data_IF_218862706746
#
_entry.id   IF_218862706746
#
_cell.length_a   1.000
_cell.length_b   1.000
_cell.length_c   1.000
_cell.angle_alpha   90.00
_cell.angle_beta   90.00
_cell.angle_gamma   90.00
#
_symmetry.space_group_name_H-M   'P 1'
#
loop_
_entity.id
_entity.type
_entity.pdbx_description
1 polymer ?
#
# COMPACT_ATOMS: atom_id res chain seq x y z
N UNK A 1 51.35 30.95 20.37
CA UNK A 1 50.52 30.67 19.58
C UNK A 1 49.81 29.07 20.22
N UNK A 2 49.20 29.25 20.15
CA UNK A 2 47.95 28.48 20.27
C UNK A 2 47.14 28.45 19.35
N UNK A 3 47.04 27.43 19.03
CA UNK A 3 46.02 27.00 17.84
C UNK A 3 44.88 26.22 18.10
N UNK A 4 44.11 27.45 18.62
CA UNK A 4 42.78 26.61 18.40
C UNK A 4 42.17 26.21 17.81
N UNK A 5 41.65 24.60 17.86
CA UNK A 5 41.21 24.17 17.09
C UNK A 5 39.82 23.76 17.33
N UNK A 6 38.70 24.34 16.50
CA UNK A 6 37.63 24.47 16.95
C UNK A 6 36.95 23.42 16.09
N UNK A 7 37.19 22.37 16.67
CA UNK A 7 36.22 21.03 15.93
C UNK A 7 34.78 21.53 15.82
N UNK A 8 34.46 21.89 14.65
CA UNK A 8 32.70 22.10 14.69
C UNK A 8 32.56 20.74 14.84
N UNK A 9 30.87 20.63 15.80
CA UNK A 9 30.51 19.35 16.48
C UNK A 9 29.89 19.11 14.92
N UNK A 10 29.84 17.96 14.30
CA UNK A 10 29.04 17.42 12.91
C UNK A 10 28.38 16.98 13.80
N UNK A 11 27.00 17.76 13.53
CA UNK A 11 26.10 17.57 13.89
C UNK A 11 25.42 16.40 12.62
N UNK A 12 25.15 15.24 12.75
CA UNK A 12 24.93 14.27 11.96
C UNK A 12 23.38 13.63 11.87
N UNK A 13 23.14 14.86 10.89
CA UNK A 13 21.60 14.78 10.82
C UNK A 13 21.51 13.90 10.20
N UNK A 14 21.41 12.65 9.98
CA UNK A 14 20.85 11.59 9.04
C UNK A 14 19.60 11.81 9.39
N UNK A 15 18.67 11.97 8.04
CA UNK A 15 17.42 12.24 8.20
C UNK A 15 16.54 11.13 9.07
N UNK A 16 15.69 11.97 10.19
CA UNK A 16 15.54 10.87 11.12
C UNK A 16 13.98 10.33 10.31
N UNK A 17 13.46 10.83 9.32
CA UNK A 17 12.65 10.33 9.22
C UNK A 17 12.23 9.53 8.04
N UNK A 18 13.74 8.89 7.37
CA UNK A 18 13.69 8.00 6.86
C UNK A 18 13.37 6.50 7.06
N UNK A 19 14.40 6.85 8.78
CA UNK A 19 14.02 5.26 9.37
C UNK A 19 12.87 4.66 9.75
N UNK A 20 11.48 6.47 10.11
CA UNK A 20 10.57 5.62 10.64
C UNK A 20 9.58 5.56 9.59
N UNK A 21 9.48 6.16 8.61
CA UNK A 21 8.66 5.95 7.09
C UNK A 21 8.92 4.63 7.06
N UNK A 22 10.47 4.15 6.75
CA UNK A 22 10.86 2.60 6.17
C UNK A 22 9.94 1.92 7.18
N UNK A 23 10.08 1.79 8.36
CA UNK A 23 9.32 1.02 9.37
C UNK A 23 8.24 1.18 9.78
N UNK A 24 7.18 2.06 9.25
CA UNK A 24 6.01 2.25 8.93
C UNK A 24 5.41 1.10 7.53
N UNK A 25 6.13 1.43 6.32
CA UNK A 25 5.75 0.71 5.56
C UNK A 25 6.08 -1.02 5.53
N UNK A 26 6.99 -1.38 6.18
CA UNK A 26 7.35 -2.58 6.82
C UNK A 26 6.71 -2.76 7.48
N UNK A 27 5.94 -2.28 8.42
CA UNK A 27 4.85 -2.88 8.91
C UNK A 27 3.58 -3.09 8.37
N UNK A 28 3.30 -2.33 7.45
CA UNK A 28 2.14 -2.41 6.51
C UNK A 28 2.31 -3.52 5.95
N UNK A 29 3.57 -4.14 5.13
CA UNK A 29 3.60 -5.26 4.37
C UNK A 29 3.90 -6.38 5.08
N UNK A 30 3.87 -6.21 6.88
CA UNK A 30 4.15 -7.30 7.27
C UNK A 30 2.25 -7.71 7.79
N UNK A 31 1.59 -6.90 8.21
CA UNK A 31 -0.06 -7.00 8.16
C UNK A 31 -0.21 -7.05 7.11
N UNK A 32 -0.34 -6.93 5.57
CA UNK A 32 -1.07 -7.77 4.63
C UNK A 32 -0.48 -8.64 4.71
N UNK A 33 0.34 -9.51 4.98
CA UNK A 33 1.39 -11.06 4.27
C UNK A 33 0.91 -11.68 5.67
N UNK A 34 0.66 -11.22 7.15
CA UNK A 34 -0.29 -12.16 7.84
C UNK A 34 -2.14 -12.34 7.12
N UNK A 35 -2.29 -11.36 7.16
CA UNK A 35 -3.96 -11.15 6.49
C UNK A 35 -4.03 -11.98 5.42
N UNK A 36 -2.97 -12.12 4.00
CA UNK A 36 -3.08 -12.84 2.91
C UNK A 36 -1.84 -13.49 2.68
N UNK A 37 -1.57 -14.64 3.92
CA UNK A 37 -0.14 -15.37 3.73
C UNK A 37 0.15 -16.23 2.08
N UNK A 38 -1.69 -16.53 1.75
CA UNK A 38 -1.52 -17.38 0.10
C UNK A 38 -1.99 -16.33 -0.43
N UNK A 39 -2.16 -15.28 -0.77
CA UNK A 39 -2.74 -14.29 -1.85
C UNK A 39 -1.34 -14.71 -3.07
N UNK A 40 -2.41 -15.09 -4.32
CA UNK A 40 -1.93 -14.92 -5.68
C UNK A 40 -1.44 -13.59 -6.33
N UNK A 41 -2.03 -12.39 -5.84
CA UNK A 41 -2.00 -11.33 -6.63
C UNK A 41 -2.73 -10.49 -5.76
N UNK A 42 -1.75 -9.28 -5.65
CA UNK A 42 -2.22 -8.23 -4.67
C UNK A 42 -1.53 -7.10 -5.38
N UNK A 43 -2.53 -5.85 -5.65
CA UNK A 43 -2.12 -4.85 -6.37
C UNK A 43 -2.39 -3.89 -5.21
N UNK A 44 -1.27 -3.09 -5.68
CA UNK A 44 -0.80 -1.40 -4.59
C UNK A 44 -1.35 -0.43 -5.68
N UNK A 45 -2.42 0.91 -4.78
CA UNK A 45 -2.92 1.30 -6.04
C UNK A 45 -2.32 2.61 -5.22
N UNK A 46 -1.77 3.76 -6.48
CA UNK A 46 -1.37 5.52 -6.10
C UNK A 46 -0.14 4.73 -5.17
N UNK A 47 0.89 4.14 -5.90
CA UNK A 47 2.32 3.81 -4.95
C UNK A 47 3.29 5.16 -5.14
N UNK A 48 3.29 5.50 -6.08
CA UNK A 48 3.81 6.83 -6.43
C UNK A 48 5.36 6.63 -6.50
N UNK A 49 6.35 7.36 -5.95
CA UNK A 49 7.80 7.10 -6.54
C UNK A 49 8.50 6.91 -5.10
N UNK A 50 7.28 5.83 -3.97
CA UNK A 50 7.89 5.68 -2.77
C UNK A 50 7.64 3.62 -2.68
N UNK A 51 7.71 3.08 -3.20
CA UNK A 51 7.47 1.83 -3.54
C UNK A 51 8.13 0.85 -2.19
N UNK A 52 8.33 1.52 -1.26
CA UNK A 52 9.01 0.82 0.23
C UNK A 52 7.93 -0.71 0.87
N UNK A 53 6.17 -0.19 0.96
CA UNK A 53 5.47 -1.72 1.45
C UNK A 53 5.33 -2.31 0.64
N UNK A 54 5.22 -2.21 -1.23
CA UNK A 54 5.27 -2.89 -2.25
C UNK A 54 6.62 -4.25 -2.20
N UNK A 55 7.78 -2.93 -1.77
CA UNK A 55 9.21 -4.11 -2.20
C UNK A 55 9.47 -5.25 -1.02
N UNK A 56 8.70 -4.89 0.25
CA UNK A 56 8.97 -5.37 1.42
C UNK A 56 7.83 -6.51 1.59
N UNK A 57 6.39 -6.16 0.68
CA UNK A 57 5.52 -7.43 0.35
C UNK A 57 6.33 -8.63 -0.69
N UNK A 58 6.96 -8.01 -1.82
CA UNK A 58 7.25 -8.87 -2.65
C UNK A 58 8.24 -10.04 -1.94
N UNK A 59 8.95 -9.38 -0.72
CA UNK A 59 9.94 -9.90 -0.41
C UNK A 59 9.35 -11.15 0.76
N UNK A 60 8.38 -10.87 1.11
CA UNK A 60 7.57 -11.95 2.20
C UNK A 60 6.35 -12.84 1.78
N UNK A 61 6.07 -11.80 0.30
CA UNK A 61 4.72 -13.38 -0.43
C UNK A 61 5.74 -13.76 -1.46
N UNK A 62 6.75 -14.56 -1.80
CA UNK A 62 7.56 -14.61 -3.05
C UNK A 62 6.38 -15.24 -4.09
N UNK A 63 5.72 -15.87 -3.86
CA UNK A 63 4.90 -16.93 -4.58
C UNK A 63 3.67 -15.69 -5.14
N UNK A 64 3.29 -13.86 -4.56
CA UNK A 64 2.26 -13.57 -5.46
C UNK A 64 2.92 -12.60 -6.59
N UNK A 65 2.15 -12.30 -7.46
CA UNK A 65 2.16 -11.01 -8.09
C UNK A 65 1.93 -9.96 -7.70
N UNK A 66 3.03 -9.25 -7.35
CA UNK A 66 2.61 -7.95 -6.44
C UNK A 66 2.64 -6.82 -8.12
N UNK A 67 1.48 -5.96 -8.05
CA UNK A 67 1.75 -5.12 -8.91
C UNK A 67 1.19 -3.93 -8.77
N UNK A 68 1.39 -2.56 -9.37
CA UNK A 68 1.60 -1.04 -8.86
C UNK A 68 0.83 -0.98 -9.66
N UNK A 69 -0.18 -0.03 -9.35
CA UNK A 69 -0.60 1.18 -10.42
C UNK A 69 -0.94 2.39 -10.04
N UNK A 70 -0.42 3.64 -10.72
CA UNK A 70 -0.40 5.02 -10.24
C UNK A 70 -0.98 5.66 -11.85
N UNK A 71 -1.57 6.99 -11.15
CA UNK A 71 -2.07 7.92 -12.52
C UNK A 71 -0.92 8.39 -13.10
N UNK A 72 0.14 8.84 -12.42
CA UNK A 72 0.87 9.60 -12.68
C UNK A 72 1.91 8.50 -13.98
N UNK A 73 2.30 8.92 -14.93
CA UNK A 73 2.65 8.07 -15.91
C UNK A 73 4.36 8.31 -16.12
N UNK A 74 4.87 9.52 -15.30
CA UNK A 74 6.22 9.23 -15.27
C UNK A 74 6.41 8.23 -13.34
N UNK A 75 5.92 8.30 -12.40
CA UNK A 75 5.74 7.72 -11.54
C UNK A 75 5.57 5.85 -11.71
N UNK A 76 4.96 5.50 -12.78
CA UNK A 76 4.76 4.40 -13.61
C UNK A 76 6.01 3.92 -14.03
N UNK A 77 6.79 4.61 -14.78
CA UNK A 77 8.13 4.63 -15.88
C UNK A 77 8.88 4.25 -14.43
N UNK A 78 8.88 5.11 -13.27
CA UNK A 78 10.58 4.90 -12.70
C UNK A 78 9.92 3.61 -12.17
N UNK A 79 8.75 3.12 -11.79
CA UNK A 79 8.52 1.92 -10.57
C UNK A 79 8.96 0.84 -11.88
N UNK A 80 8.56 1.11 -13.28
CA UNK A 80 8.94 -0.05 -14.30
C UNK A 80 10.42 -0.68 -14.82
N UNK A 81 11.08 0.89 -14.02
CA UNK A 81 12.74 1.24 -13.95
C UNK A 81 13.80 -0.12 -13.25
N UNK A 82 12.81 0.68 -11.96
CA UNK A 82 12.82 -0.41 -10.74
C UNK A 82 12.73 -2.00 -10.55
N UNK A 83 12.22 -2.92 -11.71
CA UNK A 83 11.73 -4.01 -11.96
C UNK A 83 10.09 -4.54 -11.43
N UNK A 84 9.73 -3.25 -11.03
CA UNK A 84 8.23 -3.35 -10.58
C UNK A 84 7.20 -3.39 -11.80
N UNK A 85 6.08 -4.56 -11.54
CA UNK A 85 5.28 -4.46 -12.48
C UNK A 85 4.72 -3.60 -12.67
N UNK A 86 4.00 -2.49 -13.09
CA UNK A 86 3.43 -1.41 -12.92
C UNK A 86 2.39 -0.52 -14.40
N UNK A 87 1.19 -0.32 -14.04
CA UNK A 87 0.47 0.16 -14.90
C UNK A 87 -0.49 1.78 -14.71
N UNK A 88 -0.33 2.34 -15.26
CA UNK A 88 -0.90 3.60 -15.50
C UNK A 88 -2.56 3.29 -15.25
N UNK A 89 -2.94 3.97 -14.76
CA UNK A 89 -4.55 3.56 -14.10
C UNK A 89 -5.10 5.00 -13.31
N UNK A 90 -6.72 4.89 -13.39
CA UNK A 90 -7.12 5.71 -12.80
C UNK A 90 -8.69 5.33 -12.11
N UNK A 91 -8.33 5.11 -10.73
CA UNK A 91 -9.50 4.78 -9.91
C UNK A 91 -11.08 4.96 -10.65
N UNK A 92 -10.97 6.03 -10.90
CA UNK A 92 -12.56 7.06 -11.03
C UNK A 92 -12.72 6.50 -12.91
N UNK A 93 -12.00 5.51 -13.26
CA UNK A 93 -12.50 5.05 -15.04
C UNK A 93 -11.19 3.70 -14.79
N UNK A 94 -11.21 2.94 -13.97
CA UNK A 94 -10.44 1.94 -13.86
C UNK A 94 -10.18 1.11 -15.01
N UNK A 95 -9.04 0.34 -15.23
CA UNK A 95 -9.10 -0.79 -16.18
C UNK A 95 -8.96 -2.33 -16.01
N UNK A 96 -10.37 -2.88 -15.74
CA UNK A 96 -10.77 -3.85 -14.47
C UNK A 96 -9.36 -4.84 -14.75
N UNK A 97 -8.78 -4.97 -15.96
CA UNK A 97 -8.23 -6.48 -16.33
C UNK A 97 -6.86 -6.10 -15.65
N UNK A 98 -6.07 -4.72 -15.55
CA UNK A 98 -5.26 -4.85 -14.27
C UNK A 98 -5.46 -5.70 -12.97
N UNK A 99 -6.71 -5.40 -12.53
CA UNK A 99 -7.12 -6.03 -11.05
C UNK A 99 -7.93 -7.50 -11.04
N UNK A 100 -8.04 -7.83 -12.43
CA UNK A 100 -8.60 -9.07 -12.18
C UNK A 100 -7.60 -10.16 -11.71
N UNK A 101 -8.09 -10.98 -10.80
CA UNK A 101 -7.84 -12.20 -10.37
C UNK A 101 -7.19 -11.67 -8.46
N UNK A 102 -6.74 -10.31 -8.83
CA UNK A 102 -6.37 -10.00 -7.33
C UNK A 102 -6.95 -10.29 -5.89
N UNK A 103 -6.45 -10.70 -5.47
CA UNK A 103 -7.19 -11.52 -4.19
C UNK A 103 -7.34 -10.08 -3.36
N UNK A 104 -6.28 -9.18 -3.07
CA UNK A 104 -6.60 -7.84 -2.13
C UNK A 104 -6.15 -6.38 -3.32
N UNK A 105 -6.42 -5.72 -2.90
CA UNK A 105 -6.74 -4.03 -3.81
C UNK A 105 -6.06 -3.41 -2.66
N UNK A 106 -4.67 -2.61 -2.28
CA UNK A 106 -4.47 -1.73 -0.90
C UNK A 106 -3.94 -0.38 -1.71
N UNK A 107 -4.34 0.75 -0.56
CA UNK A 107 -4.35 2.07 -1.01
C UNK A 107 -3.57 2.68 0.28
N UNK A 108 -2.31 3.10 0.30
CA UNK A 108 -1.91 3.63 1.46
C UNK A 108 -2.05 5.46 1.77
N UNK A 109 -2.84 5.82 2.50
CA UNK A 109 -3.42 7.42 2.38
C UNK A 109 -4.01 7.73 1.36
N UNK A 110 -5.02 6.88 1.19
CA UNK A 110 -6.03 7.56 -0.12
C UNK A 110 -6.49 8.54 0.21
N UNK A 111 -7.22 9.27 -0.79
CA UNK A 111 -7.67 10.41 -0.85
C UNK A 111 -9.35 10.38 -0.81
N UNK A 112 -9.54 10.62 0.35
CA UNK A 112 -11.40 10.14 0.97
C UNK A 112 -12.01 10.38 -0.42
N UNK A 113 -12.10 10.85 -1.35
CA UNK A 113 -13.24 11.16 -2.83
C UNK A 113 -12.97 9.56 -3.26
N UNK A 114 -11.45 8.88 -3.32
CA UNK A 114 -11.43 7.37 -3.93
C UNK A 114 -12.21 6.22 -2.88
N UNK A 115 -12.38 6.49 -1.95
CA UNK A 115 -12.90 5.30 -1.43
C UNK A 115 -14.11 4.74 -1.79
N UNK A 116 -14.90 5.52 -2.14
CA UNK A 116 -16.44 4.75 -2.91
C UNK A 116 -15.53 3.97 -3.94
N UNK A 117 -15.28 4.55 -4.77
CA UNK A 117 -14.55 4.03 -6.19
C UNK A 117 -13.83 2.80 -6.00
N UNK A 118 -12.97 2.68 -4.44
CA UNK A 118 -12.04 1.74 -4.01
C UNK A 118 -13.32 0.49 -3.85
N UNK A 119 -14.02 0.60 -3.34
CA UNK A 119 -15.34 -0.55 -3.02
C UNK A 119 -15.89 -0.97 -3.96
N UNK A 120 -15.84 0.31 -5.12
CA UNK A 120 -16.70 -0.02 -6.75
C UNK A 120 -16.09 -0.89 -7.12
N UNK A 121 -14.57 -0.67 -7.32
CA UNK A 121 -13.74 -1.76 -7.98
C UNK A 121 -13.17 -3.47 -7.39
N UNK A 122 -13.63 -3.52 -6.31
CA UNK A 122 -13.56 -4.59 -5.11
C UNK A 122 -14.23 -5.00 -5.13
N UNK A 123 -15.61 -5.14 -5.74
CA UNK A 123 -16.83 -5.35 -6.05
C UNK A 123 -16.50 -6.03 -7.13
N UNK A 124 -16.35 -5.44 -8.33
CA UNK A 124 -16.41 -5.34 -9.54
C UNK A 124 -15.65 -6.85 -10.05
N UNK A 125 -14.15 -6.67 -9.59
CA UNK A 125 -13.33 -7.48 -9.94
C UNK A 125 -13.27 -8.78 -8.88
N UNK A 126 -13.89 -8.66 -7.22
CA UNK A 126 -14.11 -10.06 -6.51
C UNK A 126 -12.90 -9.83 -5.58
N UNK A 127 -12.69 -9.23 -5.22
CA UNK A 127 -11.10 -8.90 -4.45
C UNK A 127 -11.44 -7.76 -2.96
N UNK A 128 -10.43 -8.01 -2.27
CA UNK A 128 -11.08 -7.47 -0.90
C UNK A 128 -10.24 -6.13 -1.31
N UNK A 129 -10.23 -4.88 -0.15
CA UNK A 129 -9.78 -3.75 -0.97
C UNK A 129 -9.61 -3.35 1.11
N UNK A 130 -8.33 -3.17 0.90
CA UNK A 130 -7.30 -2.40 2.19
C UNK A 130 -7.22 -1.39 2.13
N UNK A 131 -7.17 0.10 3.03
CA UNK A 131 -7.04 1.55 2.94
C UNK A 131 -6.08 1.44 4.29
N UNK A 132 -5.12 1.96 4.34
CA UNK A 132 -4.57 2.70 5.18
C UNK A 132 -4.53 3.89 5.51
N UNK A 133 -5.21 4.48 6.18
CA UNK A 133 -5.25 6.15 6.83
C UNK A 133 -4.39 6.97 7.18
N UNK A 134 -4.28 8.07 6.99
CA UNK A 134 -3.56 8.69 8.06
C UNK A 134 -4.06 8.70 9.15
N UNK A 135 -2.79 8.67 10.24
CA UNK A 135 -3.54 8.17 12.20
C UNK A 135 -4.23 9.59 11.84
N UNK A 136 -5.36 10.34 12.13
CA UNK A 136 -5.84 11.51 12.48
C UNK A 136 -6.46 11.99 11.52
N UNK A 137 -7.60 11.06 10.16
CA UNK A 137 -8.00 12.23 9.74
C UNK A 137 -9.16 11.46 9.91
N UNK A 138 -10.02 12.68 9.79
CA UNK A 138 -11.51 12.47 10.15
C UNK A 138 -12.71 12.54 8.79
N UNK A 139 -11.60 12.24 7.76
CA UNK A 139 -12.42 11.68 6.31
C UNK A 139 -12.82 10.11 6.81
N UNK A 140 -12.42 9.44 7.31
CA UNK A 140 -12.92 8.12 7.61
C UNK A 140 -14.01 7.77 8.47
N UNK A 141 -14.52 9.07 8.64
CA UNK A 141 -16.05 8.81 9.92
C UNK A 141 -16.82 8.02 9.12
N UNK A 142 -17.44 7.44 7.92
CA UNK A 142 -18.11 6.81 7.00
C UNK A 142 -17.47 5.75 6.09
N UNK A 143 -17.22 4.67 7.03
CA UNK A 143 -16.66 3.59 6.50
C UNK A 143 -17.97 2.45 6.81
N UNK A 144 -19.09 3.00 6.92
CA UNK A 144 -19.69 1.53 7.33
C UNK A 144 -19.86 0.45 6.07
N UNK A 145 -19.50 -0.74 6.96
CA UNK A 145 -19.72 -2.11 5.65
C UNK A 145 -18.21 -2.50 6.67
N UNK A 146 -16.49 -1.45 6.70
CA UNK A 146 -15.60 -1.91 6.54
C UNK A 146 -15.48 -2.34 8.14
N UNK A 147 -14.36 -3.11 8.08
CA UNK A 147 -13.67 -4.26 9.52
C UNK A 147 -12.33 -3.21 9.67
N UNK A 148 -12.92 -2.32 11.04
CA UNK A 148 -11.39 -1.60 11.69
C UNK A 148 -10.43 -2.39 11.52
N UNK A 149 -9.16 -2.68 11.56
CA UNK A 149 -8.17 -3.41 11.90
C UNK A 149 -7.04 -2.69 12.70
N UNK A 150 -6.55 -3.02 13.71
CA UNK A 150 -5.17 -2.23 14.31
C UNK A 150 -4.14 -3.22 14.79
N UNK A 151 -2.95 -3.00 14.62
CA UNK A 151 -2.08 -4.06 14.98
C UNK A 151 -0.85 -3.27 14.94
N UNK A 152 0.35 -3.60 15.24
CA UNK A 152 1.62 -2.88 15.82
C UNK A 152 1.45 -1.29 15.58
N UNK A 153 0.32 -0.72 16.23
CA UNK A 153 0.37 0.86 15.02
C UNK A 153 -0.44 0.95 14.08
N UNK A 154 -0.11 -0.02 13.63
CA UNK A 154 -0.68 0.25 11.97
C UNK A 154 -2.56 0.36 12.46
N UNK A 155 -3.41 1.19 11.41
CA UNK A 155 -4.47 1.36 11.48
C UNK A 155 -5.21 1.25 10.06
N UNK A 156 -6.00 0.18 9.68
CA UNK A 156 -6.33 0.15 8.32
C UNK A 156 -7.97 -0.66 8.49
N UNK A 157 -8.38 -0.38 7.49
CA UNK A 157 -10.42 -0.90 7.10
C UNK A 157 -9.92 -1.41 5.69
N UNK A 158 -10.75 -2.70 5.97
CA UNK A 158 -10.68 -3.73 5.38
C UNK A 158 -12.60 -3.64 5.08
N UNK A 159 -12.44 -3.90 3.75
CA UNK A 159 -13.30 -4.45 2.95
C UNK A 159 -13.81 -5.77 2.02
N UNK A 160 -14.06 -7.07 2.55
CA UNK A 160 -13.95 -8.02 1.95
C UNK A 160 -14.86 -8.04 0.97
N UNK A 161 -14.42 -8.84 -0.35
CA UNK A 161 -15.16 -8.94 -1.66
C UNK A 161 -16.31 -9.54 -1.42
N UNK A 162 -17.09 -9.11 -2.19
CA UNK A 162 -18.61 -9.73 -2.46
C UNK A 162 -18.65 -11.55 -2.82
N UNK A 163 -17.65 -12.02 -3.72
CA UNK A 163 -17.43 -13.08 -4.30
C UNK A 163 -16.88 -14.02 -3.54
N UNK A 164 -17.35 -15.66 -3.18
CA UNK A 164 -17.36 -16.24 -2.19
C UNK A 164 -15.63 -16.93 -2.88
N UNK A 165 -14.63 -17.11 -2.11
CA UNK A 165 -13.52 -17.58 -2.74
C UNK A 165 -13.62 -19.02 -2.81
N UNK A 166 -13.59 -19.41 -4.24
CA UNK A 166 -13.82 -21.02 -4.13
C UNK A 166 -12.26 -21.35 -3.33
N UNK A 167 -12.67 -22.48 -2.21
CA UNK A 167 -11.91 -23.17 -1.60
C UNK A 167 -11.29 -22.15 0.28
N UNK A 168 -12.07 -21.43 0.23
CA UNK A 168 -12.48 -20.45 1.27
C UNK A 168 -13.38 -21.10 2.53
N UNK A 169 -14.01 -22.06 2.26
CA UNK A 169 -14.79 -22.77 3.40
C UNK A 169 -14.67 -23.79 3.76
N UNK A 170 -14.48 -24.22 4.63
CA UNK A 170 -14.44 -25.18 5.22
C UNK A 170 -12.89 -26.07 5.27
#
# INVERSE_FOLDING_TARGET
MSGERETAGRSSTGPPNSTKSSTYFSKIAQLISKLYPRARKIVEIGVGRSPHALLQLRSLLMEAEIVATDIDPEAVKELNQMGIKAFIDDVFKPNEEVYEGADLIYFIRPPSELIPKLAELGRKVGADVLIIPLSEDEYFSDLSGWDRLEEDGIIAYLLRGSSPRIGSGL
#
